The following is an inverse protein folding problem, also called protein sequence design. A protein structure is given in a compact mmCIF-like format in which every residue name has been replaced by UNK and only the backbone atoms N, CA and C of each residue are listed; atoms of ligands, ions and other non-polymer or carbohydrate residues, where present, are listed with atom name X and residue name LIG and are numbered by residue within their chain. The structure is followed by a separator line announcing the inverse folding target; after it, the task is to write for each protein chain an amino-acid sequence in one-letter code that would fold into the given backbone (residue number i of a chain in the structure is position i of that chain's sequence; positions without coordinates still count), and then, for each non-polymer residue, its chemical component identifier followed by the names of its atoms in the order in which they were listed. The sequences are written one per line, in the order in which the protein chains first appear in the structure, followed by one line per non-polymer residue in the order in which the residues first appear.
data_IF_032349517916
#
_entry.id   IF_032349517916
#
_cell.length_a   1.000
_cell.length_b   1.000
_cell.length_c   1.000
_cell.angle_alpha   90.00
_cell.angle_beta   90.00
_cell.angle_gamma   90.00
#
_symmetry.space_group_name_H-M   'P 1'
#
loop_
_entity.id
_entity.type
_entity.pdbx_description
1 polymer ?
#
# COMPACT_ATOMS: atom_id res chain seq x y z
N UNK A 1 7.22 -1.40 18.38
CA UNK A 1 6.50 -1.88 17.81
C UNK A 1 6.14 -0.86 17.15
N UNK A 2 5.96 -1.16 15.34
CA UNK A 2 5.10 -0.27 14.49
C UNK A 2 3.52 -1.08 14.82
N UNK A 3 2.95 0.42 14.93
CA UNK A 3 1.77 0.32 14.34
C UNK A 3 0.78 -0.33 13.00
N UNK A 4 0.50 -1.57 13.01
CA UNK A 4 0.69 -2.34 11.51
C UNK A 4 -1.19 -2.20 11.28
N UNK A 5 -1.15 -1.06 10.66
CA UNK A 5 -2.70 -0.64 10.41
C UNK A 5 -2.95 -0.82 8.95
N UNK A 6 -2.25 -1.27 7.82
CA UNK A 6 -2.53 -1.74 6.65
C UNK A 6 -1.30 -2.42 6.09
N UNK A 7 0.20 -1.90 6.32
CA UNK A 7 1.38 -2.68 5.46
C UNK A 7 2.18 -3.66 6.48
N UNK A 8 2.53 -4.73 5.61
CA UNK A 8 2.99 -5.78 6.41
C UNK A 8 4.68 -5.56 6.15
N UNK A 9 5.32 -6.28 6.54
CA UNK A 9 7.12 -5.83 6.52
C UNK A 9 7.75 -7.08 6.99
N UNK A 10 8.79 -7.68 6.31
CA UNK A 10 10.23 -8.49 6.79
C UNK A 10 11.27 -7.90 6.23
N UNK A 11 11.87 -8.43 7.28
CA UNK A 11 12.36 -8.84 8.69
C UNK A 11 12.38 -7.57 9.33
N UNK A 12 11.76 -7.33 11.06
CA UNK A 12 11.69 -6.73 11.47
C UNK A 12 12.84 -6.54 12.73
N UNK A 13 13.92 -7.27 12.68
CA UNK A 13 14.59 -6.90 12.83
C UNK A 13 16.27 -7.49 11.89
N UNK A 14 17.60 -7.16 11.99
CA UNK A 14 18.66 -7.54 11.36
C UNK A 14 19.88 -7.11 11.56
N UNK A 15 20.94 -7.54 11.15
CA UNK A 15 22.01 -6.85 11.40
C UNK A 15 23.02 -5.84 10.02
N UNK A 16 23.70 -5.33 9.90
CA UNK A 16 24.31 -4.72 8.90
C UNK A 16 23.46 -4.21 7.89
N UNK A 17 23.60 -4.56 6.32
CA UNK A 17 23.15 -4.37 5.45
C UNK A 17 21.83 -5.42 5.28
N UNK A 18 20.27 -4.98 5.05
CA UNK A 18 19.48 -5.57 4.76
C UNK A 18 18.19 -5.42 4.32
N UNK A 19 17.42 -5.63 3.99
CA UNK A 19 16.30 -5.70 3.04
C UNK A 19 15.45 -5.26 3.51
N UNK A 20 14.70 -4.60 3.41
CA UNK A 20 12.51 -4.82 4.26
C UNK A 20 12.23 -4.97 3.01
N UNK A 21 11.21 -5.93 2.78
CA UNK A 21 10.37 -6.45 2.02
C UNK A 21 9.13 -5.64 2.77
N UNK A 22 8.27 -4.66 2.09
CA UNK A 22 7.00 -4.00 2.56
C UNK A 22 6.00 -4.11 1.75
N UNK A 23 4.73 -4.84 2.34
CA UNK A 23 3.71 -4.39 1.37
C UNK A 23 2.34 -4.11 2.05
N UNK A 24 1.76 -3.81 1.17
CA UNK A 24 0.15 -3.52 1.27
C UNK A 24 -0.85 -4.05 0.29
N UNK A 25 -2.16 -4.25 0.67
CA UNK A 25 -3.31 -4.94 -0.06
C UNK A 25 -3.82 -3.39 -0.79
N UNK A 26 -4.52 -3.62 -1.96
CA UNK A 26 -4.90 -2.56 -2.39
C UNK A 26 -5.80 -2.12 -2.13
N UNK A 27 -5.92 -0.78 -1.65
CA UNK A 27 -7.16 0.14 -1.19
C UNK A 27 -8.28 0.17 -1.57
N UNK A 28 -9.44 -0.01 -0.99
CA UNK A 28 -10.66 -0.07 -1.65
C UNK A 28 -11.63 1.06 -0.78
N UNK A 29 -11.05 1.27 0.11
CA UNK A 29 -11.71 2.66 1.19
C UNK A 29 -11.23 4.10 0.81
N UNK A 30 -11.05 4.91 1.58
CA UNK A 30 -10.52 6.27 1.20
C UNK A 30 -8.95 6.15 1.90
N UNK A 31 -8.06 7.40 0.76
CA UNK A 31 -6.70 7.09 0.87
C UNK A 31 -6.30 7.04 2.27
N UNK A 32 -5.41 6.46 2.48
CA UNK A 32 -4.61 6.20 3.91
C UNK A 32 -3.29 6.75 3.99
N UNK A 33 -2.70 6.56 5.00
CA UNK A 33 -1.35 6.67 5.53
C UNK A 33 -0.54 6.28 6.45
N UNK A 34 0.57 6.03 6.61
CA UNK A 34 1.11 5.18 7.78
C UNK A 34 2.77 5.69 7.72
N UNK A 35 3.38 5.37 8.55
CA UNK A 35 5.07 5.99 9.32
C UNK A 35 5.54 4.56 9.53
N UNK A 36 6.14 4.36 9.00
CA UNK A 36 7.02 3.07 8.83
C UNK A 36 8.50 3.78 9.43
N UNK A 37 8.66 3.12 11.08
CA UNK A 37 9.96 3.66 11.78
C UNK A 37 10.93 2.92 11.73
N UNK A 38 12.33 2.65 11.53
CA UNK A 38 13.75 1.92 11.73
C UNK A 38 14.20 2.67 12.58
N UNK A 39 14.94 2.05 13.92
CA UNK A 39 15.60 2.23 14.72
C UNK A 39 16.67 0.97 14.77
N UNK A 40 18.31 1.66 14.76
CA UNK A 40 19.07 1.26 14.91
C UNK A 40 20.24 1.68 15.46
N UNK A 41 20.90 1.26 16.79
CA UNK A 41 22.14 1.73 17.35
C UNK A 41 21.97 3.31 17.75
N UNK A 42 20.92 3.86 18.21
CA UNK A 42 20.82 5.76 18.26
C UNK A 42 20.32 6.15 16.94
N UNK A 43 20.29 5.71 15.60
CA UNK A 43 19.89 6.25 14.55
C UNK A 43 18.29 5.86 14.16
N UNK A 44 17.33 6.54 13.96
CA UNK A 44 16.06 5.87 13.68
C UNK A 44 15.89 7.18 12.27
N UNK A 45 15.25 6.48 11.34
CA UNK A 45 14.62 6.92 10.16
C UNK A 45 13.63 6.26 9.89
N UNK A 46 12.68 7.62 9.02
CA UNK A 46 11.57 6.99 9.12
C UNK A 46 10.88 7.57 7.57
N UNK A 47 9.93 6.41 6.99
CA UNK A 47 9.62 6.67 6.09
C UNK A 47 8.41 6.19 5.88
N UNK A 48 7.40 7.85 5.43
CA UNK A 48 6.01 8.34 4.64
C UNK A 48 5.73 7.09 4.04
N UNK A 49 4.67 6.19 4.28
CA UNK A 49 3.82 5.24 3.08
C UNK A 49 2.15 6.01 2.87
N UNK A 50 2.18 6.67 1.81
CA UNK A 50 0.74 7.51 1.41
C UNK A 50 0.03 6.01 0.35
N UNK A 51 -1.33 6.03 0.61
CA UNK A 51 -1.55 4.77 -0.32
C UNK A 51 -3.05 5.26 -0.91
N UNK A 52 -3.46 5.90 -2.60
CA UNK A 52 -4.08 6.39 -2.67
C UNK A 52 -5.44 4.95 -2.98
N UNK A 53 -6.94 5.41 -3.29
CA UNK A 53 -7.41 4.58 -3.06
C UNK A 53 -7.69 4.02 -4.65
N UNK A 54 -7.68 2.74 -4.65
CA UNK A 54 -7.43 1.72 -6.17
C UNK A 54 -8.65 1.70 -6.34
N UNK A 55 -8.47 2.39 -7.83
CA UNK A 55 -9.69 2.46 -9.06
C UNK A 55 -9.78 1.04 -9.28
N UNK A 56 -11.21 0.72 -9.28
CA UNK A 56 -12.10 0.06 -10.12
C UNK A 56 -12.65 0.05 -11.34
N UNK A 57 -12.63 -0.36 -12.42
CA UNK A 57 -12.86 -0.43 -13.98
C UNK A 57 -13.75 -1.28 -14.18
N UNK A 58 -15.06 -1.30 -14.54
CA UNK A 58 -15.68 -2.81 -15.21
C UNK A 58 -16.02 -1.46 -16.98
N UNK A 59 -15.77 -3.02 -17.25
CA UNK A 59 -15.85 -2.68 -18.91
C UNK A 59 -17.18 -3.43 -19.42
N UNK A 60 -18.43 -2.52 -19.51
CA UNK A 60 -19.70 -3.19 -20.05
C UNK A 60 -19.88 -3.67 -22.30
N UNK A 61 -19.84 -4.75 -22.49
CA UNK A 61 -20.09 -4.63 -24.11
C UNK A 61 -21.90 -4.59 -23.72
N UNK A 62 -22.37 -3.99 -24.75
CA UNK A 62 -23.43 -3.55 -25.15
C UNK A 62 -24.06 -4.46 -26.02
N UNK A 63 -25.54 -4.92 -26.44
CA UNK A 63 -25.61 -6.04 -27.24
C UNK A 63 -25.55 -5.86 -28.52
N UNK A 64 -25.09 -4.16 -29.11
CA UNK A 64 -24.84 -3.86 -30.51
C UNK A 64 -23.00 -3.24 -30.31
N UNK A 65 -22.58 -4.15 -29.37
CA UNK A 65 -20.48 -3.78 -29.76
C UNK A 65 -20.55 -2.18 -29.02
N UNK A 66 -21.28 -1.67 -28.25
CA UNK A 66 -20.84 -0.80 -27.86
C UNK A 66 -20.08 -0.98 -26.87
N UNK A 67 -19.32 -0.11 -26.08
CA UNK A 67 -18.05 -0.60 -25.16
C UNK A 67 -18.01 0.72 -24.18
N UNK A 68 -18.54 0.59 -22.91
CA UNK A 68 -18.41 1.81 -22.03
C UNK A 68 -17.15 1.27 -21.07
N UNK A 69 -16.59 1.92 -20.26
CA UNK A 69 -15.63 1.88 -19.53
C UNK A 69 -16.05 2.96 -18.74
N UNK A 70 -16.50 2.44 -17.25
CA UNK A 70 -16.93 3.04 -15.93
C UNK A 70 -16.20 2.99 -14.93
N UNK A 71 -15.50 3.90 -14.14
CA UNK A 71 -15.07 3.66 -12.73
C UNK A 71 -16.12 3.64 -11.77
N UNK A 72 -16.13 2.09 -10.92
CA UNK A 72 -16.85 1.66 -10.44
C UNK A 72 -16.45 2.32 -8.74
N UNK A 73 -16.66 3.27 -8.52
CA UNK A 73 -17.06 3.99 -7.23
C UNK A 73 -16.78 2.49 -5.75
#
# INVERSE_FOLDING_TARGET
MATKDFITYSPNTGNKNQTISVTASKNISSERNTVLSISAKGITKTININQKKGISVAVIVGQNGNIFKIQLE
#
